data_IF_732179126561
#
_entry.id   IF_732179126561
#
_cell.length_a   1.000
_cell.length_b   1.000
_cell.length_c   1.000
_cell.angle_alpha   90.00
_cell.angle_beta   90.00
_cell.angle_gamma   90.00
#
_symmetry.space_group_name_H-M   'P 1'
#
loop_
_entity.id
_entity.type
_entity.pdbx_description
1 polymer ?
#
# COMPACT_ATOMS: atom_id res chain seq x y z
N UNK A 1 -13.87 23.02 -12.10
CA UNK A 1 -14.88 21.98 -10.69
C UNK A 1 -15.76 22.49 -10.33
N UNK A 2 -16.87 21.99 -10.21
CA UNK A 2 -18.26 22.71 -8.86
C UNK A 2 -17.57 21.39 -7.80
N UNK A 3 -17.36 22.16 -6.59
CA UNK A 3 -16.63 21.38 -5.68
C UNK A 3 -17.90 22.47 -3.93
N UNK A 4 -18.70 21.40 -3.55
CA UNK A 4 -19.51 21.53 -2.52
C UNK A 4 -18.53 21.57 -1.11
N UNK A 5 -19.09 22.73 -0.09
CA UNK A 5 -18.81 22.09 1.32
C UNK A 5 -19.24 21.00 1.65
N UNK A 6 -19.42 20.66 3.38
CA UNK A 6 -20.24 19.61 3.96
C UNK A 6 -21.72 19.95 4.18
N UNK A 7 -22.12 21.22 3.78
CA UNK A 7 -23.37 21.62 4.00
C UNK A 7 -23.81 21.62 2.46
N UNK A 8 -23.10 21.33 1.47
CA UNK A 8 -23.80 21.59 -0.24
C UNK A 8 -23.74 22.50 -0.95
N UNK A 9 -22.68 23.67 0.09
CA UNK A 9 -22.69 25.22 -0.78
C UNK A 9 -21.28 24.85 -1.45
N UNK A 10 -21.28 25.64 -2.46
CA UNK A 10 -20.45 25.91 -3.30
C UNK A 10 -19.59 26.45 -2.80
N UNK A 11 -18.25 25.86 -2.67
CA UNK A 11 -16.37 27.03 -2.48
C UNK A 11 -16.75 27.65 -3.39
N UNK A 12 -16.57 28.81 -2.91
CA UNK A 12 -16.46 30.31 -3.07
C UNK A 12 -15.43 31.03 -2.63
N UNK A 13 -14.96 30.32 -1.40
CA UNK A 13 -13.30 30.63 -1.41
C UNK A 13 -12.16 30.86 -1.92
N UNK A 14 -11.94 31.96 -2.54
CA UNK A 14 -10.58 32.75 -3.82
C UNK A 14 -9.37 32.35 -3.05
N UNK A 15 -8.93 32.64 -2.08
CA UNK A 15 -7.73 31.78 -1.47
C UNK A 15 -7.69 30.11 -1.37
N UNK A 16 -9.16 29.46 -1.07
CA UNK A 16 -8.71 28.71 -1.06
C UNK A 16 -8.31 27.86 -2.54
N UNK A 17 -9.78 28.56 -3.74
CA UNK A 17 -8.98 28.48 -5.44
C UNK A 17 -7.66 28.70 -5.69
N UNK A 18 -7.53 29.77 -5.14
CA UNK A 18 -5.56 29.76 -5.40
C UNK A 18 -4.90 29.21 -5.28
N UNK A 19 -4.29 28.83 -3.68
CA UNK A 19 -3.91 27.06 -3.29
C UNK A 19 -3.97 26.42 -4.47
N UNK A 20 -5.69 25.86 -4.64
CA UNK A 20 -5.54 24.90 -5.29
C UNK A 20 -4.64 24.84 -6.87
N UNK A 21 -5.45 25.88 -7.33
CA UNK A 21 -4.61 26.41 -8.55
C UNK A 21 -3.02 26.65 -8.90
N UNK A 22 -2.46 27.09 -7.38
CA UNK A 22 -0.85 26.86 -7.17
C UNK A 22 -0.02 25.51 -7.43
N UNK A 23 -1.07 24.71 -6.42
CA UNK A 23 -0.48 23.17 -5.99
C UNK A 23 -0.63 22.35 -7.80
N UNK A 24 -1.57 22.81 -8.13
CA UNK A 24 -1.55 22.12 -9.72
C UNK A 24 -0.73 22.25 -10.77
N UNK A 25 -0.45 23.93 -10.64
CA UNK A 25 0.89 24.54 -11.56
C UNK A 25 2.35 24.26 -10.95
N UNK A 26 2.37 23.66 -9.86
CA UNK A 26 3.69 23.60 -9.23
C UNK A 26 4.01 22.42 -10.01
N UNK A 27 2.92 21.38 -9.60
CA UNK A 27 2.72 19.55 -10.04
C UNK A 27 3.05 19.54 -11.70
N UNK A 28 3.12 20.95 -12.73
CA UNK A 28 2.69 20.50 -13.75
C UNK A 28 4.15 21.46 -14.48
N UNK A 29 4.99 22.07 -13.26
CA UNK A 29 6.39 22.85 -14.02
C UNK A 29 7.94 21.79 -13.28
N UNK A 30 7.37 20.47 -12.66
CA UNK A 30 8.42 19.73 -12.19
C UNK A 30 8.40 18.56 -13.21
N UNK A 31 7.68 18.74 -14.78
CA UNK A 31 7.72 17.82 -16.41
C UNK A 31 9.19 18.15 -16.97
N UNK A 32 10.39 18.67 -16.01
CA UNK A 32 11.87 18.67 -16.59
C UNK A 32 12.43 17.42 -16.19
N UNK A 33 12.27 16.29 -17.28
CA UNK A 33 13.04 15.33 -17.38
C UNK A 33 13.91 14.59 -16.63
N UNK A 34 13.50 13.84 -15.63
CA UNK A 34 14.07 13.18 -14.85
C UNK A 34 14.69 12.00 -16.31
N UNK A 35 16.24 11.66 -16.53
CA UNK A 35 16.67 10.61 -16.82
C UNK A 35 16.19 9.45 -16.37
N UNK A 36 15.61 8.61 -16.52
CA UNK A 36 15.80 7.07 -16.28
C UNK A 36 17.34 6.59 -16.27
N UNK A 37 17.80 6.83 -15.60
CA UNK A 37 18.99 6.11 -15.60
C UNK A 37 18.88 4.49 -14.89
N UNK A 38 17.92 3.70 -15.61
CA UNK A 38 18.10 2.42 -15.29
C UNK A 38 19.54 2.04 -15.30
N UNK A 39 20.39 1.64 -13.96
CA UNK A 39 21.69 1.24 -14.01
C UNK A 39 21.31 -0.27 -14.84
N UNK A 40 21.20 -0.50 -16.21
CA UNK A 40 21.92 -1.79 -16.28
C UNK A 40 22.55 -2.07 -16.83
N UNK A 41 23.39 -3.51 -16.26
CA UNK A 41 24.35 -3.75 -16.47
C UNK A 41 25.84 -3.31 -16.62
N UNK A 42 26.43 -3.12 -15.80
CA UNK A 42 27.99 -2.25 -15.65
C UNK A 42 28.82 -2.90 -16.51
N UNK A 43 28.36 -2.71 -18.18
CA UNK A 43 29.27 -2.83 -19.19
C UNK A 43 29.12 -1.41 -20.28
N UNK A 44 29.83 -0.47 -19.77
CA UNK A 44 30.71 0.54 -20.82
C UNK A 44 30.81 2.10 -20.16
N UNK A 45 32.09 2.86 -20.53
CA UNK A 45 32.45 3.77 -19.89
C UNK A 45 32.87 5.25 -20.38
N UNK A 46 32.96 6.04 -20.37
CA UNK A 46 32.39 7.13 -19.31
C UNK A 46 32.05 8.23 -20.30
N UNK A 47 30.88 9.89 -19.84
CA UNK A 47 31.07 11.02 -20.63
C UNK A 47 30.17 11.59 -20.28
N UNK A 48 29.77 12.18 -18.36
CA UNK A 48 29.28 13.15 -18.76
C UNK A 48 29.87 12.90 -16.86
N UNK A 49 29.83 14.46 -16.62
CA UNK A 49 30.30 15.13 -15.56
C UNK A 49 28.87 15.76 -14.87
N UNK A 50 27.70 14.68 -14.62
CA UNK A 50 26.51 15.80 -13.84
C UNK A 50 26.94 15.89 -12.54
N UNK A 51 27.07 17.38 -11.82
CA UNK A 51 27.27 17.68 -10.74
C UNK A 51 25.68 17.04 -9.79
N UNK A 52 25.92 15.92 -9.26
CA UNK A 52 25.13 15.78 -8.45
C UNK A 52 24.94 15.99 -7.40
N UNK A 53 23.24 16.93 -7.28
CA UNK A 53 23.19 17.14 -5.74
C UNK A 53 22.29 16.25 -4.96
N UNK A 54 22.24 15.97 -4.07
CA UNK A 54 21.82 14.63 -3.36
C UNK A 54 20.57 14.19 -3.51
N UNK A 55 20.94 13.21 -4.50
CA UNK A 55 20.26 12.05 -5.09
C UNK A 55 19.74 10.87 -4.03
N UNK A 56 18.49 11.28 -3.57
CA UNK A 56 18.45 9.94 -2.63
C UNK A 56 17.67 8.66 -3.94
N UNK A 57 18.74 7.43 -3.09
CA UNK A 57 18.40 6.06 -4.17
C UNK A 57 17.14 5.79 -3.65
N UNK A 58 16.48 5.55 -4.31
CA UNK A 58 14.84 4.63 -4.23
C UNK A 58 14.94 2.65 -5.10
N UNK A 59 14.71 2.03 -4.28
CA UNK A 59 14.82 0.70 -4.36
C UNK A 59 13.23 -0.16 -4.98
N UNK A 60 12.53 -0.26 -6.29
CA UNK A 60 11.35 -0.63 -6.39
C UNK A 60 11.94 -2.10 -6.59
N UNK A 61 10.57 -3.09 -6.13
CA UNK A 61 10.39 -4.04 -6.15
C UNK A 61 9.24 -4.35 -6.38
N UNK A 62 8.76 -5.43 -7.12
CA UNK A 62 7.54 -6.32 -7.49
C UNK A 62 7.60 -7.77 -7.47
N UNK A 63 7.41 -8.45 -6.57
CA UNK A 63 7.71 -9.94 -6.90
C UNK A 63 6.11 -10.63 -6.50
N UNK A 64 5.90 -11.94 -6.16
CA UNK A 64 4.94 -13.00 -5.71
C UNK A 64 5.39 -12.22 -4.11
N UNK A 65 3.83 -12.25 -3.45
CA UNK A 65 3.74 -12.11 -1.76
C UNK A 65 4.01 -13.13 -1.18
N UNK A 66 5.24 -13.40 -0.11
CA UNK A 66 4.95 -14.72 0.61
C UNK A 66 5.48 -13.93 2.13
N UNK A 67 4.95 -14.93 2.99
CA UNK A 67 5.35 -14.74 4.62
C UNK A 67 6.82 -14.26 4.38
N UNK A 68 7.07 -13.10 5.79
CA UNK A 68 8.70 -12.57 5.30
C UNK A 68 9.03 -12.18 4.29
N UNK A 69 8.53 -12.04 3.41
CA UNK A 69 9.25 -11.23 2.38
C UNK A 69 10.10 -9.99 2.72
N UNK A 70 9.00 -9.04 3.52
CA UNK A 70 9.26 -7.71 3.74
C UNK A 70 10.66 -7.54 4.87
N UNK A 71 10.44 -8.56 5.89
CA UNK A 71 11.43 -8.91 6.61
C UNK A 71 12.98 -9.26 6.65
N UNK A 72 13.11 -10.45 5.30
CA UNK A 72 14.09 -10.60 4.59
C UNK A 72 14.80 -9.82 3.82
N UNK A 73 13.97 -8.69 3.39
CA UNK A 73 14.23 -7.16 2.52
C UNK A 73 15.06 -6.65 3.46
N UNK A 74 14.19 -6.17 4.58
CA UNK A 74 14.89 -4.97 5.47
C UNK A 74 15.81 -5.50 6.44
N UNK A 75 16.31 -6.84 6.37
CA UNK A 75 17.38 -7.81 7.26
C UNK A 75 18.53 -7.39 5.91
N UNK A 76 18.35 -7.48 4.57
CA UNK A 76 19.28 -7.64 3.68
C UNK A 76 19.76 -6.31 3.47
N UNK A 77 18.86 -5.20 3.61
CA UNK A 77 19.78 -3.82 3.24
C UNK A 77 20.14 -3.36 4.35
N UNK A 78 19.99 -3.81 5.78
CA UNK A 78 20.47 -3.49 6.60
C UNK A 78 21.99 -4.06 7.02
N UNK A 79 22.06 -5.51 6.51
CA UNK A 79 23.43 -6.27 6.34
C UNK A 79 24.37 -5.79 5.58
N UNK A 80 23.68 -5.28 4.97
CA UNK A 80 24.51 -4.50 3.58
C UNK A 80 25.04 -2.92 4.24
N UNK A 81 24.43 -2.25 5.57
CA UNK A 81 25.13 -0.82 5.64
C UNK A 81 23.97 0.03 5.08
N UNK A 82 22.90 -0.57 4.81
CA UNK A 82 21.91 0.29 4.20
C UNK A 82 21.04 0.91 5.60
N UNK A 83 20.72 2.19 5.32
CA UNK A 83 20.06 2.70 6.87
C UNK A 83 18.66 3.29 5.62
N UNK A 84 17.40 3.00 6.31
CA UNK A 84 16.16 2.89 5.40
C UNK A 84 15.38 4.13 6.10
N UNK A 85 15.29 5.00 4.94
CA UNK A 85 14.75 7.06 5.39
C UNK A 85 13.37 6.75 5.34
N UNK A 86 12.64 6.06 3.92
CA UNK A 86 11.32 5.44 4.36
C UNK A 86 11.07 4.05 3.52
N UNK A 87 10.09 3.66 3.45
CA UNK A 87 9.54 2.13 3.02
C UNK A 87 7.88 2.53 2.60
N UNK A 88 7.34 2.12 1.48
CA UNK A 88 5.84 2.14 1.41
C UNK A 88 5.82 0.51 0.09
N UNK A 89 5.00 -0.30 1.25
CA UNK A 89 5.06 -1.22 0.13
C UNK A 89 3.38 -1.99 0.27
N UNK A 90 2.97 -2.41 -0.61
CA UNK A 90 1.50 -2.84 -0.83
C UNK A 90 1.25 -4.59 -0.99
N UNK A 91 0.45 -5.27 -0.76
CA UNK A 91 0.23 -6.31 -1.27
C UNK A 91 -1.12 -6.48 -1.74
N UNK A 92 -1.35 -7.22 -2.78
CA UNK A 92 -2.68 -7.56 -2.99
C UNK A 92 -2.63 -8.97 -3.96
N UNK A 93 -3.81 -9.23 -4.63
CA UNK A 93 -3.59 -10.78 -5.06
C UNK A 93 -2.42 -11.93 -4.95
N UNK A 94 -1.71 -12.03 -3.78
CA UNK A 94 -0.17 -12.95 -4.26
C UNK A 94 0.78 -12.46 -4.71
N UNK A 95 0.25 -10.68 -4.91
CA UNK A 95 1.41 -9.79 -5.55
C UNK A 95 1.82 -9.05 -4.27
N UNK A 96 3.47 -8.29 -4.34
CA UNK A 96 3.94 -7.69 -3.57
C UNK A 96 4.23 -6.62 -4.11
N UNK A 97 4.45 -5.26 -3.97
CA UNK A 97 4.93 -4.11 -4.70
C UNK A 97 5.76 -3.19 -3.17
N UNK A 98 7.06 -2.95 -3.23
CA UNK A 98 7.32 -2.05 -2.42
C UNK A 98 8.27 -0.62 -2.78
N UNK A 99 8.50 0.59 -2.44
CA UNK A 99 9.19 1.55 -3.07
C UNK A 99 9.88 2.09 -2.09
N UNK A 100 11.59 1.66 -1.35
CA UNK A 100 12.62 1.94 -0.25
C UNK A 100 13.31 3.12 -0.64
N UNK A 101 13.25 3.76 0.25
CA UNK A 101 14.46 4.60 0.11
C UNK A 101 15.49 4.52 1.30
N UNK A 102 16.81 4.55 0.07
CA UNK A 102 17.82 4.12 0.80
C UNK A 102 19.14 5.21 1.27
N UNK A 103 19.63 5.27 2.12
CA UNK A 103 20.87 5.95 2.72
C UNK A 103 21.42 4.92 2.95
N UNK A 104 23.05 5.49 2.82
CA UNK A 104 24.24 5.29 3.39
C UNK A 104 24.14 5.06 4.58
N UNK A 105 24.44 4.41 5.55
CA UNK A 105 24.59 4.24 7.05
C UNK A 105 25.78 4.76 7.54
N UNK A 106 27.05 5.23 6.77
CA UNK A 106 27.93 5.33 7.25
C UNK A 106 29.01 6.65 6.95
N UNK A 107 27.58 7.32 5.22
CA UNK A 107 28.51 8.24 5.48
C UNK A 107 26.73 9.11 5.49
N UNK A 108 26.63 10.34 5.48
CA UNK A 108 25.89 11.15 5.56
C UNK A 108 25.58 11.92 3.91
N UNK A 109 25.52 10.88 3.02
CA UNK A 109 25.57 11.29 1.67
C UNK A 109 25.09 10.43 0.68
N UNK A 110 25.16 10.42 -0.37
CA UNK A 110 24.71 9.85 -1.58
C UNK A 110 25.36 8.69 -2.04
N UNK A 111 25.00 7.45 -2.43
CA UNK A 111 25.40 6.41 -2.65
C UNK A 111 26.32 6.58 -3.86
N UNK A 112 27.11 6.45 -3.77
CA UNK A 112 28.31 6.69 -4.74
C UNK A 112 29.13 5.49 -5.59
N UNK A 113 29.23 4.44 -4.68
CA UNK A 113 29.36 3.23 -5.39
C UNK A 113 28.48 2.70 -6.11
N UNK A 114 29.23 2.57 -7.55
CA UNK A 114 28.49 1.81 -8.28
C UNK A 114 28.63 0.28 -8.12
N UNK A 115 29.64 -0.74 -7.63
CA UNK A 115 30.04 -2.07 -6.95
C UNK A 115 28.96 -1.99 -5.96
N UNK A 116 28.56 -1.31 -4.76
CA UNK A 116 27.82 -1.54 -3.66
C UNK A 116 26.71 -1.72 -4.21
N UNK A 117 25.87 -0.66 -4.88
CA UNK A 117 24.80 -0.84 -5.78
C UNK A 117 24.25 -2.37 -6.45
N UNK A 118 25.42 -2.83 -7.26
CA UNK A 118 25.62 -3.66 -7.89
C UNK A 118 25.37 -5.16 -6.55
N UNK A 119 25.65 -5.12 -5.77
CA UNK A 119 26.00 -6.32 -4.45
C UNK A 119 24.66 -6.08 -4.08
N UNK A 120 24.05 -4.79 -3.47
CA UNK A 120 22.87 -4.61 -3.60
C UNK A 120 21.53 -5.16 -4.60
N UNK A 121 22.03 -4.96 -5.61
CA UNK A 121 20.84 -5.47 -6.21
C UNK A 121 20.66 -7.06 -6.91
N UNK A 122 21.88 -7.82 -6.36
CA UNK A 122 22.00 -9.05 -6.48
C UNK A 122 21.61 -9.74 -5.24
N UNK A 123 22.02 -9.20 -3.99
CA UNK A 123 21.83 -9.66 -2.87
C UNK A 123 19.72 -9.54 -2.49
N UNK A 124 19.23 -8.11 -3.07
CA UNK A 124 18.18 -8.10 -2.90
C UNK A 124 17.44 -9.39 -3.85
N UNK A 125 18.38 -9.31 -5.18
CA UNK A 125 17.68 -10.45 -6.23
C UNK A 125 17.60 -12.05 -5.69
N UNK A 126 18.64 -12.53 -4.95
CA UNK A 126 19.16 -13.68 -4.30
C UNK A 126 17.53 -13.89 -3.03
N UNK A 127 17.53 -12.99 -2.31
CA UNK A 127 16.24 -13.11 -1.10
C UNK A 127 15.04 -13.24 -1.91
N UNK A 128 14.64 -12.61 -3.07
CA UNK A 128 13.92 -12.94 -3.62
C UNK A 128 13.94 -14.29 -4.11
N UNK A 129 14.69 -14.90 -4.83
CA UNK A 129 14.93 -16.06 -5.44
C UNK A 129 14.56 -17.12 -4.93
N UNK A 130 15.58 -17.43 -3.30
CA UNK A 130 15.22 -17.82 -2.46
C UNK A 130 14.09 -18.01 -2.15
N UNK A 131 12.91 -17.32 -1.97
CA UNK A 131 11.25 -17.56 -1.55
C UNK A 131 10.69 -18.17 -2.82
N UNK A 132 10.86 -17.32 -4.32
CA UNK A 132 10.04 -18.49 -5.52
C UNK A 132 10.86 -19.64 -5.48
N UNK A 133 9.94 -20.42 -5.67
CA UNK A 133 10.18 -21.79 -6.24
C UNK A 133 10.93 -21.99 -7.95
N UNK A 134 11.23 -22.91 -8.46
CA UNK A 134 12.34 -22.73 -9.37
C UNK A 134 11.32 -22.76 -10.75
N UNK A 135 10.17 -22.83 -10.74
CA UNK A 135 9.00 -22.71 -11.66
C UNK A 135 8.32 -21.01 -12.09
N UNK A 136 8.85 -20.14 -11.14
CA UNK A 136 8.15 -18.63 -11.59
C UNK A 136 8.98 -17.16 -11.10
N UNK A 137 10.09 -18.29 -11.75
CA UNK A 137 11.65 -17.26 -11.79
C UNK A 137 11.26 -15.79 -13.06
N UNK A 138 9.99 -15.50 -13.64
CA UNK A 138 9.70 -14.62 -14.49
C UNK A 138 8.88 -13.56 -13.71
N UNK A 139 9.01 -13.36 -12.55
CA UNK A 139 7.84 -12.59 -12.14
C UNK A 139 8.48 -11.64 -11.36
N UNK A 140 9.44 -11.41 -10.94
CA UNK A 140 10.58 -10.44 -9.94
C UNK A 140 10.77 -9.32 -10.99
N UNK A 141 10.69 -7.96 -10.40
CA UNK A 141 11.20 -6.86 -11.16
C UNK A 141 11.69 -5.95 -10.44
N UNK A 142 12.84 -5.92 -9.85
CA UNK A 142 14.08 -5.13 -8.90
C UNK A 142 14.62 -4.33 -10.24
N UNK A 143 14.35 -2.69 -9.49
CA UNK A 143 14.92 -1.54 -10.11
C UNK A 143 15.07 -1.08 -9.15
N UNK A 144 16.76 0.13 -9.44
CA UNK A 144 17.36 1.00 -8.68
C UNK A 144 17.40 1.96 -9.22
N UNK A 145 16.90 3.42 -8.62
CA UNK A 145 16.56 4.59 -8.84
C UNK A 145 16.93 5.94 -8.58
N UNK A 146 17.99 6.85 -8.86
CA UNK A 146 18.71 7.85 -8.59
C UNK A 146 17.20 8.61 -8.72
N UNK A 147 17.29 9.46 -7.65
CA UNK A 147 15.86 10.52 -7.56
C UNK A 147 16.96 11.48 -7.74
N UNK A 148 16.03 12.65 -7.77
CA UNK A 148 16.30 14.38 -8.05
C UNK A 148 15.24 15.19 -6.80
N UNK A 149 15.69 15.47 -6.51
CA UNK A 149 14.36 16.17 -4.96
C UNK A 149 12.81 16.50 -5.91
N UNK A 150 12.14 15.88 -5.03
CA UNK A 150 10.84 16.60 -5.22
C UNK A 150 9.57 15.65 -6.41
N UNK A 151 10.42 14.46 -7.01
CA UNK A 151 9.48 14.18 -8.22
C UNK A 151 8.68 12.99 -8.26
N UNK A 152 8.37 12.10 -7.27
CA UNK A 152 7.41 10.63 -7.23
C UNK A 152 6.56 10.47 -5.77
N UNK A 153 5.37 10.69 -6.73
CA UNK A 153 4.44 10.55 -5.85
C UNK A 153 4.13 8.93 -5.96
N UNK A 154 5.11 8.65 -4.52
CA UNK A 154 4.86 7.25 -4.20
C UNK A 154 3.69 6.36 -4.19
N UNK A 155 2.76 6.47 -3.89
CA UNK A 155 1.31 5.59 -4.07
C UNK A 155 0.82 5.75 -5.67
N UNK A 156 0.95 7.03 -6.34
CA UNK A 156 0.90 6.44 -7.53
C UNK A 156 1.66 5.49 -8.25
N UNK A 157 3.10 5.47 -8.03
CA UNK A 157 4.27 4.68 -8.67
C UNK A 157 4.09 3.49 -7.66
N UNK A 158 3.32 2.68 -7.06
CA UNK A 158 2.91 1.82 -6.68
C UNK A 158 1.89 1.19 -7.07
N UNK A 159 0.88 2.24 -7.56
CA UNK A 159 -0.20 1.80 -8.68
C UNK A 159 0.12 1.01 -10.02
N UNK A 160 1.04 2.00 -10.60
CA UNK A 160 1.65 1.49 -11.63
C UNK A 160 2.50 0.33 -11.92
N UNK A 161 3.29 -0.32 -10.48
CA UNK A 161 3.97 -1.29 -10.43
C UNK A 161 3.13 -2.38 -9.85
N UNK A 162 1.97 -1.99 -9.53
CA UNK A 162 0.73 -3.53 -9.07
C UNK A 162 -0.03 -3.50 -11.16
N UNK A 163 -0.40 -2.30 -11.09
CA UNK A 163 -0.96 -2.73 -12.38
C UNK A 163 -0.38 -3.28 -13.89
N UNK A 164 1.07 -3.08 -13.63
CA UNK A 164 2.40 -3.80 -14.81
C UNK A 164 2.42 -5.00 -14.34
N UNK A 165 2.38 -5.34 -13.15
CA UNK A 165 2.23 -6.78 -12.91
C UNK A 165 1.10 -7.54 -12.83
N UNK A 166 -0.40 -6.95 -13.27
CA UNK A 166 -1.18 -7.59 -13.42
C UNK A 166 -1.96 -8.39 -12.57
N UNK A 167 -1.45 -8.02 -10.89
CA UNK A 167 -2.46 -8.25 -10.09
C UNK A 167 -4.29 -8.15 -10.02
N UNK A 168 -4.98 -7.38 -11.32
CA UNK A 168 -5.81 -7.12 -11.84
C UNK A 168 -6.64 -8.85 -12.03
N UNK A 169 -5.57 -9.48 -12.45
CA UNK A 169 -5.82 -11.15 -12.88
C UNK A 169 -6.14 -12.27 -11.87
N UNK A 170 -7.63 -12.70 -11.65
CA UNK A 170 -7.75 -12.93 -11.02
C UNK A 170 -6.88 -14.30 -11.20
N UNK A 171 -6.90 -15.21 -10.30
CA UNK A 171 -5.86 -16.14 -10.54
C UNK A 171 -6.53 -17.52 -10.05
N UNK A 172 -6.85 -18.38 -11.25
CA UNK A 172 -7.89 -19.38 -11.13
C UNK A 172 -8.42 -20.57 -9.93
N UNK A 173 -6.93 -20.59 -9.15
CA UNK A 173 -6.84 -21.49 -8.05
C UNK A 173 -8.07 -20.79 -7.09
N UNK A 174 -8.48 -20.00 -6.79
CA UNK A 174 -9.46 -19.36 -5.64
C UNK A 174 -10.65 -18.79 -6.24
N UNK A 175 -11.67 -19.82 -7.03
CA UNK A 175 -12.80 -19.22 -7.48
C UNK A 175 -13.45 -19.69 -6.27
N UNK A 176 -13.56 -20.30 -5.25
CA UNK A 176 -13.87 -21.10 -4.12
C UNK A 176 -13.37 -20.02 -2.94
N UNK A 177 -14.77 -19.31 -2.40
CA UNK A 177 -14.88 -18.73 -1.02
C UNK A 177 -13.93 -17.21 -0.74
N UNK A 178 -14.43 -16.44 -1.82
CA UNK A 178 -13.75 -14.88 -1.67
C UNK A 178 -15.33 -14.39 -1.65
N UNK A 179 -16.36 -14.71 -1.20
CA UNK A 179 -18.09 -13.77 -1.34
C UNK A 179 -17.86 -12.51 -0.29
N UNK A 180 -16.55 -12.36 0.72
CA UNK A 180 -16.66 -11.62 1.45
C UNK A 180 -15.67 -10.47 1.09
N UNK A 181 -14.80 -10.73 0.12
CA UNK A 181 -14.10 -9.68 -0.84
C UNK A 181 -14.55 -8.39 -1.52
N UNK A 182 -15.31 -8.29 -1.73
CA UNK A 182 -16.29 -7.29 -2.74
C UNK A 182 -17.10 -6.75 -1.77
N UNK A 183 -17.14 -7.07 -0.62
CA UNK A 183 -18.70 -6.18 0.58
C UNK A 183 -19.01 -5.19 0.39
N UNK A 184 -19.24 -4.49 -0.73
CA UNK A 184 -19.15 -2.73 -0.52
C UNK A 184 -18.29 -2.44 -1.99
N UNK A 185 -18.01 -3.14 -2.70
CA UNK A 185 -17.12 -2.12 -4.61
C UNK A 185 -18.06 -3.55 -5.41
N UNK A 186 -18.65 -2.03 -6.15
CA UNK A 186 -19.33 -2.63 -7.19
C UNK A 186 -19.18 -1.32 -8.33
N UNK A 187 -18.27 -2.20 -9.46
CA UNK A 187 -18.08 -1.14 -10.73
C UNK A 187 -18.87 -1.58 -11.97
N UNK A 188 -18.98 -0.77 -12.45
CA UNK A 188 -19.80 -0.92 -13.91
C UNK A 188 -19.50 -0.35 -14.72
N UNK A 189 -19.12 -0.93 -16.11
CA UNK A 189 -19.01 0.15 -16.97
C UNK A 189 -19.84 -0.14 -18.76
N UNK A 190 -20.62 1.06 -18.84
CA UNK A 190 -21.44 1.12 -19.85
C UNK A 190 -21.18 1.83 -20.86
N UNK A 191 -21.77 1.60 -22.01
CA UNK A 191 -21.88 2.79 -23.01
C UNK A 191 -23.11 3.39 -23.10
N UNK A 192 -22.36 4.69 -23.54
CA UNK A 192 -23.14 5.79 -23.76
C UNK A 192 -23.23 6.19 -25.15
N UNK A 193 -24.05 5.88 -26.07
CA UNK A 193 -23.64 5.18 -27.51
C UNK A 193 -23.89 6.61 -28.44
N UNK A 194 -24.76 7.57 -27.39
CA UNK A 194 -25.06 9.11 -28.53
C UNK A 194 -24.09 9.84 -28.75
N UNK A 195 -22.98 9.57 -27.67
CA UNK A 195 -21.40 10.74 -27.55
C UNK A 195 -20.38 9.69 -27.28
N UNK A 196 -20.37 8.25 -28.03
CA UNK A 196 -19.01 7.88 -27.92
C UNK A 196 -18.40 7.68 -26.78
N UNK A 197 -19.30 8.11 -25.53
CA UNK A 197 -18.72 7.87 -24.52
C UNK A 197 -18.77 6.02 -23.65
N UNK A 198 -17.90 5.96 -22.56
CA UNK A 198 -18.20 4.64 -21.87
C UNK A 198 -18.44 5.41 -20.82
N UNK A 199 -19.18 5.17 -19.61
CA UNK A 199 -19.96 5.51 -18.52
C UNK A 199 -19.52 4.35 -17.44
N UNK A 200 -18.54 4.78 -16.63
CA UNK A 200 -17.58 4.37 -15.75
C UNK A 200 -18.61 4.25 -14.06
N UNK A 201 -18.99 4.02 -13.44
CA UNK A 201 -19.73 3.55 -12.32
C UNK A 201 -19.13 3.18 -11.06
N UNK A 202 -18.19 3.68 -9.97
CA UNK A 202 -17.66 3.28 -8.92
C UNK A 202 -18.73 3.80 -8.18
N UNK A 203 -19.22 2.66 -7.24
CA UNK A 203 -19.66 2.54 -5.40
C UNK A 203 -19.03 1.92 -4.42
N UNK A 204 -18.52 2.70 -3.76
CA UNK A 204 -17.48 1.81 -2.71
C UNK A 204 -17.68 2.46 -1.37
N UNK A 205 -17.41 2.02 -0.33
CA UNK A 205 -17.27 2.94 1.12
C UNK A 205 -16.28 4.00 0.88
N UNK A 206 -16.73 4.95 1.43
CA UNK A 206 -16.12 6.20 1.51
C UNK A 206 -14.67 5.94 2.63
N UNK A 207 -13.89 6.27 1.57
CA UNK A 207 -11.93 6.41 2.35
C UNK A 207 -11.13 7.30 1.77
N UNK A 208 -10.23 7.80 2.73
CA UNK A 208 -9.30 8.50 1.67
C UNK A 208 -8.73 8.02 0.72
N UNK A 209 -8.27 8.90 -0.17
CA UNK A 209 -7.58 8.91 -1.80
C UNK A 209 -9.00 7.76 -2.56
N UNK A 210 -9.68 7.42 -2.41
CA UNK A 210 -10.87 6.69 -2.99
C UNK A 210 -10.92 7.25 -4.55
N UNK A 211 -11.40 8.56 -4.62
CA UNK A 211 -11.50 9.62 -5.99
C UNK A 211 -9.59 9.23 -6.74
N UNK A 212 -8.62 9.69 -5.95
CA UNK A 212 -7.22 8.89 -6.30
C UNK A 212 -7.06 7.88 -6.88
N UNK A 213 -7.34 6.94 -6.18
CA UNK A 213 -7.25 5.38 -6.68
C UNK A 213 -8.15 5.32 -8.12
N UNK A 214 -8.99 5.58 -8.18
CA UNK A 214 -9.89 5.50 -9.50
C UNK A 214 -9.36 6.36 -10.71
N UNK A 215 -8.98 7.57 -11.03
CA UNK A 215 -8.45 8.02 -11.21
C UNK A 215 -7.01 8.34 -12.19
N UNK A 216 -6.01 7.31 -11.28
CA UNK A 216 -5.04 6.62 -11.32
C UNK A 216 -5.28 5.40 -12.37
N UNK A 217 -6.28 4.22 -12.07
CA UNK A 217 -6.90 4.03 -13.12
C UNK A 217 -6.89 4.09 -14.34
N UNK A 218 -8.00 4.95 -14.55
CA UNK A 218 -8.38 5.75 -16.24
C UNK A 218 -7.22 6.26 -16.27
N UNK A 219 -6.21 6.88 -15.42
CA UNK A 219 -4.84 7.46 -16.36
C UNK A 219 -3.89 6.75 -16.77
N UNK A 220 -3.94 5.41 -15.76
CA UNK A 220 -2.64 4.42 -16.28
C UNK A 220 -3.35 3.93 -18.27
N UNK A 221 -4.57 3.40 -17.75
CA UNK A 221 -5.47 2.97 -19.09
C UNK A 221 -5.30 3.84 -20.20
N UNK A 222 -5.12 4.80 -20.35
CA UNK A 222 -4.93 6.02 -20.97
C UNK A 222 -6.49 6.58 -21.49
N UNK A 223 -7.41 6.77 -20.37
CA UNK A 223 -8.68 7.23 -20.65
C UNK A 223 -8.49 8.06 -20.14
N UNK A 224 -9.41 9.08 -20.94
CA UNK A 224 -9.35 10.47 -20.92
C UNK A 224 -10.74 10.95 -20.24
N UNK A 225 -10.59 11.68 -18.91
CA UNK A 225 -12.10 11.97 -18.13
C UNK A 225 -12.31 13.42 -18.84
N UNK A 226 -13.84 13.19 -19.59
CA UNK A 226 -14.67 14.53 -19.97
C UNK A 226 -15.16 15.06 -18.66
N UNK A 227 -16.33 14.44 -18.05
CA UNK A 227 -17.26 14.67 -17.16
C UNK A 227 -17.16 13.40 -16.15
N UNK A 228 -17.08 13.88 -14.69
CA UNK A 228 -16.85 13.39 -13.08
C UNK A 228 -18.01 13.71 -12.44
N UNK A 229 -18.97 13.16 -12.01
CA UNK A 229 -19.72 13.52 -10.93
C UNK A 229 -19.53 12.26 -9.68
N UNK A 230 -19.09 12.68 -8.46
CA UNK A 230 -18.56 12.42 -7.44
C UNK A 230 -19.47 12.79 -6.57
N UNK A 231 -19.99 11.88 -5.74
CA UNK A 231 -20.83 12.23 -4.41
C UNK A 231 -20.22 11.23 -3.43
N UNK A 232 -20.45 11.49 -2.01
CA UNK A 232 -20.21 10.64 -0.86
C UNK A 232 -21.69 10.62 0.18
N UNK A 233 -21.89 9.69 0.67
CA UNK A 233 -22.73 9.84 1.89
C UNK A 233 -22.21 9.19 2.92
N UNK A 234 -22.71 9.06 3.87
CA UNK A 234 -21.90 8.64 5.45
C UNK A 234 -21.60 7.79 5.81
N UNK A 235 -21.36 6.60 5.03
CA UNK A 235 -20.50 5.63 4.84
C UNK A 235 -20.38 5.16 2.97
N UNK A 236 -20.60 5.53 1.75
CA UNK A 236 -20.45 5.19 0.66
C UNK A 236 -20.10 6.08 -0.28
N UNK A 237 -19.61 6.06 -0.96
CA UNK A 237 -19.07 6.78 -2.60
C UNK A 237 -19.61 6.63 -3.28
N UNK A 238 -20.55 7.75 -4.25
CA UNK A 238 -20.47 7.20 -5.98
C UNK A 238 -19.94 7.99 -6.68
N UNK A 239 -19.14 7.46 -7.80
CA UNK A 239 -18.60 7.97 -8.77
C UNK A 239 -18.94 7.68 -10.15
N UNK A 240 -19.22 8.67 -11.22
CA UNK A 240 -19.55 8.29 -11.97
C UNK A 240 -18.76 9.04 -13.30
N UNK A 241 -18.30 8.80 -13.58
CA UNK A 241 -16.98 8.80 -15.09
C UNK A 241 -17.07 8.99 -16.33
N UNK A 242 -17.32 10.11 -17.28
CA UNK A 242 -17.32 9.59 -18.75
C UNK A 242 -16.18 9.59 -19.47
N UNK A 243 -16.11 8.47 -19.50
CA UNK A 243 -14.02 8.51 -20.57
C UNK A 243 -14.30 8.31 -21.96
N UNK A 244 -13.49 7.93 -22.62
CA UNK A 244 -12.95 7.96 -23.70
C UNK A 244 -11.21 7.17 -23.79
N UNK A 245 -11.11 6.35 -24.27
CA UNK A 245 -9.56 5.73 -24.76
C UNK A 245 -8.74 7.14 -25.44
N UNK A 246 -7.63 7.34 -25.00
CA UNK A 246 -6.88 8.48 -26.02
C UNK A 246 -6.36 8.31 -27.24
N UNK A 247 -6.69 8.04 -28.13
CA UNK A 247 -6.16 7.85 -29.16
C UNK A 247 -6.88 6.39 -30.45
N UNK A 248 -7.70 6.59 -29.48
CA UNK A 248 -8.57 5.39 -30.56
C UNK A 248 -10.18 6.36 -31.36
N UNK A 249 -10.12 5.54 -32.32
CA UNK A 249 -10.98 5.46 -33.38
C UNK A 249 -12.07 4.41 -32.84
N UNK A 250 -13.13 4.10 -31.91
CA UNK A 250 -14.01 3.51 -31.75
C UNK A 250 -13.69 1.53 -32.34
N UNK A 251 -12.49 1.30 -31.35
CA UNK A 251 -12.23 -0.44 -31.46
C UNK A 251 -12.93 -0.83 -30.35
N UNK A 252 -14.23 -1.34 -30.20
CA UNK A 252 -14.89 -1.91 -29.31
C UNK A 252 -14.50 -3.53 -29.17
N UNK A 253 -14.13 -3.40 -27.56
CA UNK A 253 -13.38 -4.48 -27.39
C UNK A 253 -13.99 -5.10 -25.53
N UNK A 254 -15.08 -5.87 -25.63
CA UNK A 254 -15.78 -6.49 -24.44
C UNK A 254 -14.34 -6.90 -23.60
N UNK A 255 -13.53 -7.33 -24.20
CA UNK A 255 -12.38 -7.64 -23.07
C UNK A 255 -11.33 -6.16 -22.34
N UNK A 256 -11.71 -5.56 -23.42
CA UNK A 256 -11.33 -4.00 -22.63
C UNK A 256 -11.88 -3.20 -21.62
N UNK A 257 -13.34 -3.69 -21.74
CA UNK A 257 -14.35 -2.96 -20.56
C UNK A 257 -14.14 -3.81 -19.57
N UNK A 258 -14.22 -5.46 -19.40
CA UNK A 258 -14.13 -6.19 -18.10
C UNK A 258 -12.73 -5.87 -17.70
N UNK A 259 -11.56 -5.81 -18.64
CA UNK A 259 -10.11 -5.19 -17.84
C UNK A 259 -10.35 -3.87 -17.07
N UNK A 260 -11.10 -3.14 -17.59
CA UNK A 260 -11.52 -1.28 -16.96
C UNK A 260 -11.82 -2.14 -15.94
N UNK A 261 -13.13 -2.75 -15.52
CA UNK A 261 -13.72 -3.27 -14.55
C UNK A 261 -12.80 -3.91 -13.38
N UNK A 262 -11.80 -4.59 -13.65
CA UNK A 262 -10.89 -5.42 -13.15
C UNK A 262 -9.86 -4.81 -12.70
N UNK A 263 -9.39 -3.45 -13.09
CA UNK A 263 -8.55 -2.88 -12.82
C UNK A 263 -9.01 -1.90 -11.87
N UNK A 264 -9.82 -1.16 -11.92
CA UNK A 264 -10.57 -0.74 -10.78
C UNK A 264 -11.03 -1.14 -9.31
N UNK A 265 -11.53 -2.44 -9.19
CA UNK A 265 -11.59 -3.10 -8.51
C UNK A 265 -10.69 -3.45 -7.59
N UNK A 266 -9.34 -3.84 -8.16
CA UNK A 266 -8.40 -4.07 -7.75
C UNK A 266 -7.08 -3.23 -7.17
N UNK A 267 -7.67 -1.84 -7.73
CA UNK A 267 -6.96 -0.17 -7.15
C UNK A 267 -7.51 -0.12 -6.29
N UNK A 268 -8.91 -0.54 -5.86
CA UNK A 268 -9.91 0.26 -4.46
C UNK A 268 -9.30 -1.38 -3.81
N UNK A 269 -8.92 -2.38 -3.90
CA UNK A 269 -9.08 -3.35 -3.20
C UNK A 269 -7.65 -3.21 -2.46
N UNK A 270 -6.40 -2.67 -2.97
CA UNK A 270 -5.44 -2.53 -2.94
C UNK A 270 -5.04 -1.80 -1.47
N UNK A 271 -5.90 -0.78 -1.47
CA UNK A 271 -6.19 0.07 -0.06
C UNK A 271 -7.68 -0.38 1.13
N UNK A 272 -8.15 -1.04 0.74
CA UNK A 272 -8.75 -2.02 2.15
C UNK A 272 -8.25 -2.75 2.96
N UNK A 273 -7.33 -2.21 3.72
CA UNK A 273 -6.91 -2.75 4.62
C UNK A 273 -7.75 -3.44 5.70
N UNK A 274 -7.82 -4.64 5.92
CA UNK A 274 -8.50 -5.22 7.19
C UNK A 274 -7.31 -5.52 8.41
N UNK A 275 -7.86 -6.07 9.64
CA UNK A 275 -6.73 -6.31 10.59
C UNK A 275 -6.41 -5.32 11.28
N UNK A 276 -4.85 -5.58 11.97
CA UNK A 276 -4.40 -4.44 13.18
C UNK A 276 -3.73 -3.81 12.26
N UNK A 277 -3.94 -2.16 12.61
CA UNK A 277 -3.07 -1.25 11.84
C UNK A 277 -1.97 -0.76 13.37
N UNK A 278 -1.02 -1.07 13.22
CA UNK A 278 -0.19 -0.80 14.27
C UNK A 278 0.80 0.59 13.57
N UNK A 279 0.64 1.59 14.38
CA UNK A 279 1.06 3.10 14.46
C UNK A 279 2.20 3.56 15.25
N UNK A 280 3.55 2.84 14.87
CA UNK A 280 4.53 3.79 15.26
C UNK A 280 5.29 5.35 15.90
N UNK A 281 5.82 5.74 16.58
CA UNK A 281 6.32 7.08 16.66
C UNK A 281 7.29 6.95 17.70
N UNK A 282 8.77 6.67 17.15
CA UNK A 282 9.95 6.22 17.79
C UNK A 282 11.25 7.24 17.42
N UNK A 283 12.29 7.64 18.06
CA UNK A 283 13.76 7.85 17.31
C UNK A 283 13.94 6.68 15.96
N UNK A 284 14.52 8.07 15.28
CA UNK A 284 15.29 7.57 14.15
C UNK A 284 16.46 6.91 14.65
N UNK A 285 16.36 5.60 14.59
CA UNK A 285 17.56 4.69 14.68
C UNK A 285 17.92 3.20 13.46
N UNK A 286 19.54 3.66 13.00
CA UNK A 286 19.75 2.69 12.58
C UNK A 286 19.21 0.89 12.32
N UNK A 287 18.62 0.56 11.30
CA UNK A 287 17.82 -0.79 11.39
C UNK A 287 16.36 -0.75 12.29
N UNK A 288 15.78 0.39 12.78
CA UNK A 288 14.85 0.27 13.03
C UNK A 288 13.16 -0.75 12.62
N UNK A 289 13.16 -0.31 11.32
CA UNK A 289 12.60 -1.18 10.43
C UNK A 289 12.77 -3.07 10.30
N UNK A 290 13.71 -3.43 10.18
CA UNK A 290 14.11 -4.51 10.51
C UNK A 290 14.08 -4.77 11.62
N UNK A 291 14.37 -4.30 12.82
CA UNK A 291 14.06 -4.56 14.48
C UNK A 291 12.26 -4.78 14.37
N UNK A 292 11.84 -3.84 14.04
CA UNK A 292 9.61 -3.81 13.93
C UNK A 292 9.38 -4.92 13.04
N UNK A 293 10.00 -5.29 11.62
CA UNK A 293 9.53 -6.14 11.14
C UNK A 293 9.74 -7.69 11.56
N UNK A 294 10.91 -7.70 12.29
CA UNK A 294 11.44 -8.84 12.79
C UNK A 294 10.44 -9.46 13.83
N UNK A 295 10.19 -8.69 14.68
CA UNK A 295 8.96 -8.69 15.60
C UNK A 295 7.64 -8.83 15.30
N UNK A 296 7.32 -8.61 14.11
CA UNK A 296 6.25 -9.09 13.88
C UNK A 296 6.06 -10.32 12.91
N UNK A 297 7.22 -10.80 12.48
CA UNK A 297 7.01 -11.90 11.94
C UNK A 297 7.22 -12.96 13.37
N UNK A 298 8.48 -13.02 14.19
CA UNK A 298 8.51 -13.62 15.09
C UNK A 298 6.82 -13.91 15.82
N UNK A 299 6.10 -13.28 15.64
CA UNK A 299 4.32 -13.50 16.16
C UNK A 299 3.75 -13.78 15.44
N UNK A 300 4.22 -14.34 14.16
CA UNK A 300 3.12 -15.10 13.02
C UNK A 300 2.64 -14.19 12.54
N UNK A 301 2.82 -12.82 12.23
CA UNK A 301 1.97 -11.74 11.72
C UNK A 301 2.33 -11.66 9.96
N UNK A 302 1.92 -11.39 9.20
CA UNK A 302 2.28 -11.09 8.10
C UNK A 302 2.02 -9.42 7.95
N UNK A 303 2.94 -8.95 7.13
CA UNK A 303 2.79 -7.28 6.45
C UNK A 303 1.77 -7.49 5.44
N UNK A 304 0.89 -6.78 5.45
CA UNK A 304 -0.58 -6.28 3.97
C UNK A 304 -0.06 -4.98 3.40
N UNK A 305 0.03 -4.02 4.51
CA UNK A 305 0.75 -2.79 3.85
C UNK A 305 1.86 -1.95 4.57
N UNK A 306 2.69 -1.56 4.30
CA UNK A 306 3.60 -0.80 5.09
C UNK A 306 3.52 0.69 4.61
N UNK A 307 3.83 2.09 5.46
CA UNK A 307 4.26 3.23 5.10
C UNK A 307 5.31 3.63 6.28
N UNK A 308 6.00 3.43 6.28
CA UNK A 308 7.23 3.85 7.42
C UNK A 308 8.16 5.24 6.16
N UNK A 309 8.28 6.03 7.59
CA UNK A 309 8.84 7.86 6.84
C UNK A 309 9.89 8.15 8.30
N UNK A 310 10.26 9.32 7.82
CA UNK A 310 11.27 10.10 9.13
C UNK A 310 11.02 11.97 8.82
N UNK A 311 10.47 12.43 9.68
CA UNK A 311 10.13 13.55 9.97
C UNK A 311 11.48 14.11 11.58
N UNK A 312 12.09 15.09 10.70
CA UNK A 312 13.41 15.07 11.45
C UNK A 312 14.23 13.91 12.38
N UNK A 313 14.36 14.21 13.42
CA UNK A 313 14.87 12.85 14.07
C UNK A 313 13.77 11.62 14.70
N UNK A 314 12.90 11.86 14.40
CA UNK A 314 11.42 10.98 14.22
C UNK A 314 10.79 10.14 13.61
N UNK A 315 11.06 8.47 13.72
CA UNK A 315 10.64 7.72 12.47
C UNK A 315 9.29 7.78 12.94
N UNK A 316 8.08 7.66 11.64
CA UNK A 316 6.62 7.27 12.25
C UNK A 316 6.09 6.28 11.24
N UNK A 317 5.53 5.52 11.53
CA UNK A 317 5.54 4.35 10.33
C UNK A 317 3.55 4.03 11.29
N UNK A 318 3.33 3.40 9.51
CA UNK A 318 2.23 2.42 9.96
C UNK A 318 2.07 1.30 9.28
N UNK A 319 1.38 -0.06 10.09
CA UNK A 319 2.03 -1.40 9.50
C UNK A 319 0.71 -1.53 9.64
N UNK A 320 0.00 -2.25 8.70
CA UNK A 320 -1.34 -3.07 8.17
C UNK A 320 -1.11 -4.30 8.65
N UNK A 321 -0.95 -5.11 9.46
CA UNK A 321 -0.95 -6.46 9.76
C UNK A 321 -1.91 -7.59 9.91
N UNK A 322 -1.91 -8.79 9.58
CA UNK A 322 -2.81 -10.05 9.02
C UNK A 322 -2.20 -10.90 9.62
N UNK A 323 -3.24 -11.85 10.42
CA UNK A 323 -3.16 -13.27 10.90
C UNK A 323 -2.99 -14.09 10.23
N UNK A 324 -2.50 -15.35 9.68
CA UNK A 324 -2.21 -16.19 8.83
C UNK A 324 -3.62 -17.07 8.89
N UNK A 325 -4.22 -16.70 10.21
CA UNK A 325 -5.86 -18.00 10.50
C UNK A 325 -6.82 -16.69 10.75
N UNK A 326 -6.62 -15.69 9.73
CA UNK A 326 -8.11 -14.42 9.77
C UNK A 326 -8.56 -14.06 11.64
N UNK A 327 -8.11 -14.45 12.08
CA UNK A 327 -8.37 -14.39 13.38
C UNK A 327 -7.59 -13.27 14.12
N UNK A 328 -8.01 -12.56 15.42
CA UNK A 328 -7.55 -11.38 16.12
C UNK A 328 -6.21 -11.93 16.43
N UNK A 329 -5.38 -10.71 16.28
CA UNK A 329 -3.92 -10.54 16.72
C UNK A 329 -3.60 -11.02 18.16
N UNK A 330 -2.79 -11.39 18.62
CA UNK A 330 -2.67 -11.16 19.76
C UNK A 330 -2.22 -9.81 20.32
N UNK A 331 -3.07 -9.05 21.38
CA UNK A 331 -2.83 -7.85 21.93
C UNK A 331 -1.29 -7.89 22.42
N UNK A 332 -0.76 -8.71 22.59
CA UNK A 332 0.67 -8.71 23.06
C UNK A 332 1.95 -8.08 21.95
N UNK A 333 1.18 -7.77 20.76
CA UNK A 333 1.97 -7.28 19.80
C UNK A 333 2.69 -5.72 20.02
N UNK A 334 1.69 -5.03 20.25
CA UNK A 334 1.68 -3.58 20.82
C UNK A 334 2.90 -3.49 21.60
N UNK A 335 3.05 -4.29 23.01
CA UNK A 335 4.01 -4.34 24.07
C UNK A 335 4.96 -4.77 23.85
N UNK A 336 5.42 -5.50 22.51
CA UNK A 336 6.28 -6.26 22.04
C UNK A 336 6.95 -4.83 21.26
N UNK A 337 6.68 -4.46 20.19
CA UNK A 337 6.76 -3.15 19.38
C UNK A 337 7.14 -1.83 20.74
N UNK A 338 6.83 -1.49 21.62
CA UNK A 338 7.22 -0.84 22.44
C UNK A 338 8.34 -1.07 23.16
N UNK A 339 8.52 -2.33 23.71
CA UNK A 339 9.45 -2.51 24.53
C UNK A 339 10.87 -2.72 23.34
N UNK A 340 10.70 -2.96 21.98
CA UNK A 340 11.66 -3.16 20.73
C UNK A 340 12.20 -1.71 20.48
N UNK A 341 11.15 -0.84 19.90
CA UNK A 341 10.80 0.80 19.45
C UNK A 341 11.74 1.52 20.55
N UNK A 342 11.39 1.18 21.96
CA UNK A 342 11.45 2.07 22.86
C UNK A 342 10.50 3.64 22.54
N UNK A 343 9.46 4.09 21.55
CA UNK A 343 8.94 4.80 21.70
C UNK A 343 6.85 4.57 21.41
N UNK A 344 6.48 5.32 20.88
CA UNK A 344 5.17 5.57 21.21
C UNK A 344 4.45 4.27 19.53
N UNK A 345 3.34 3.22 20.72
CA UNK A 345 3.48 2.40 19.48
C UNK A 345 1.39 1.88 20.08
N UNK A 346 0.98 2.13 19.21
CA UNK A 346 -0.86 2.27 18.97
C UNK A 346 -0.95 1.49 17.98
N UNK A 347 -1.89 0.44 18.33
CA UNK A 347 -2.38 -0.68 17.79
C UNK A 347 -3.96 -0.54 17.52
N UNK A 348 -4.77 -0.68 16.69
CA UNK A 348 -6.28 -0.49 16.35
C UNK A 348 -6.63 -1.30 15.29
N UNK A 349 -7.47 -2.41 15.40
CA UNK A 349 -8.32 -3.24 14.70
C UNK A 349 -8.91 -2.48 14.00
N UNK A 350 -8.64 -2.41 12.26
CA UNK A 350 -9.65 -2.02 11.16
C UNK A 350 -10.34 -3.30 10.71
N UNK A 351 -11.47 -3.18 11.46
CA UNK A 351 -12.67 -3.77 10.81
C UNK A 351 -13.23 -2.85 9.26
N UNK A 352 -13.31 -3.72 8.65
CA UNK A 352 -13.63 -3.32 7.13
C UNK A 352 -15.36 -2.47 7.41
N UNK A 353 -15.92 -2.83 8.81
CA UNK A 353 -17.43 -2.49 9.28
C UNK A 353 -17.13 -1.74 10.24
N UNK A 354 -16.49 -1.15 11.01
CA UNK A 354 -16.63 -0.21 12.49
C UNK A 354 -16.50 1.35 11.63
N UNK A 355 -17.92 2.04 11.76
CA UNK A 355 -17.48 3.34 11.75
C UNK A 355 -17.18 3.96 12.74
N UNK A 356 -16.35 5.00 12.66
CA UNK A 356 -16.28 5.78 13.13
C UNK A 356 -16.83 6.21 14.06
N UNK A 357 -16.87 6.24 15.61
CA UNK A 357 -18.06 5.97 16.60
C UNK A 357 -17.64 7.95 17.05
N UNK A 358 -18.58 8.53 16.56
CA UNK A 358 -18.59 9.83 17.34
C UNK A 358 -17.84 10.36 18.72
N UNK A 359 -16.79 11.16 18.85
CA UNK A 359 -15.75 11.35 20.67
C UNK A 359 -17.19 12.24 20.60
N UNK A 360 -18.73 11.42 21.45
CA UNK A 360 -19.35 12.16 22.50
C UNK A 360 -18.34 12.46 23.79
N UNK A 361 -18.04 13.59 23.75
CA UNK A 361 -17.88 14.29 25.24
C UNK A 361 -18.29 13.57 26.27
N UNK A 362 -17.43 13.65 27.34
CA UNK A 362 -18.21 12.69 28.68
C UNK A 362 -18.46 13.79 29.18
N UNK A 363 -20.68 14.29 29.07
CA UNK A 363 -20.70 14.94 30.29
C UNK A 363 -21.87 14.16 31.14
N UNK A 364 -21.14 13.87 32.64
CA UNK A 364 -21.49 12.86 33.29
C UNK A 364 -23.14 13.73 33.77
N UNK A 365 -24.23 13.26 33.35
CA UNK A 365 -25.87 13.21 34.06
C UNK A 365 -26.13 11.99 34.86
N UNK A 366 -26.51 11.84 35.95
CA UNK A 366 -26.58 10.73 36.43
C UNK A 366 -28.78 10.73 36.30
N UNK A 367 -29.26 9.26 35.98
CA UNK A 367 -30.56 9.40 36.53
C UNK A 367 -30.70 7.87 36.45
N UNK A 368 -30.80 7.30 37.51
CA UNK A 368 -30.92 5.88 37.54
C UNK A 368 -33.01 5.31 37.13
N UNK A 369 -32.83 4.44 36.63
CA UNK A 369 -33.98 3.01 36.59
C UNK A 369 -33.48 1.90 36.70
N UNK A 370 -33.79 1.13 37.53
CA UNK A 370 -34.07 -0.41 37.42
C UNK A 370 -35.24 -0.64 36.64
N UNK A 371 -34.98 -2.09 35.80
CA UNK A 371 -35.70 -3.15 35.61
C UNK A 371 -34.65 -4.26 35.14
N UNK A 372 -35.36 -5.54 35.71
CA UNK A 372 -34.55 -6.79 35.10
C UNK A 372 -35.34 -7.67 33.82
N UNK A 373 -34.67 -8.20 33.77
CA UNK A 373 -34.66 -9.92 33.60
C UNK A 373 -33.56 -10.59 32.88
N UNK A 374 -33.45 -11.66 33.33
CA UNK A 374 -32.43 -12.48 32.91
C UNK A 374 -32.53 -13.53 31.39
N UNK A 375 -31.28 -13.99 31.01
CA UNK A 375 -30.53 -15.33 30.80
C UNK A 375 -29.48 -15.62 31.10
N UNK A 376 -28.91 -16.53 31.39
CA UNK A 376 -27.49 -17.51 31.38
C UNK A 376 -28.01 -18.27 30.24
N UNK A 377 -26.64 -17.92 29.73
CA UNK A 377 -26.35 -19.26 29.00
C UNK A 377 -24.65 -19.17 28.59
N UNK A 378 -24.26 -19.75 29.65
CA UNK A 378 -22.67 -20.27 29.42
C UNK A 378 -22.42 -21.33 28.12
N UNK A 379 -21.42 -21.24 27.55
CA UNK A 379 -20.66 -21.91 26.63
C UNK A 379 -19.45 -23.01 27.70
N UNK A 380 -19.39 -23.98 27.80
CA UNK A 380 -18.32 -24.96 28.21
C UNK A 380 -16.99 -24.66 27.80
N UNK A 381 -16.05 -24.77 28.35
CA UNK A 381 -14.56 -24.65 27.58
C UNK A 381 -14.49 -25.73 27.28
N UNK A 382 -14.25 -26.44 26.28
CA UNK A 382 -13.33 -27.42 25.83
C UNK A 382 -11.97 -27.12 25.55
N UNK A 383 -11.04 -27.63 26.70
CA UNK A 383 -9.64 -28.07 26.40
C UNK A 383 -9.07 -29.25 25.85
N UNK A 384 -8.70 -28.93 24.32
CA UNK A 384 -8.64 -30.00 23.76
C UNK A 384 -7.63 -29.79 22.38
N UNK A 385 -7.92 -28.95 21.78
CA UNK A 385 -7.32 -28.60 20.58
C UNK A 385 -6.98 -27.50 20.52
N UNK A 386 -6.14 -26.94 21.53
CA UNK A 386 -4.91 -25.94 21.50
C UNK A 386 -3.50 -26.04 21.23
N UNK A 387 -3.72 -27.04 21.28
CA UNK A 387 -1.76 -27.57 21.32
C UNK A 387 -1.33 -28.00 19.87
N UNK A 388 -2.19 -28.43 19.25
CA UNK A 388 -1.81 -28.69 17.78
C UNK A 388 -1.64 -27.59 16.67
N UNK A 389 -2.45 -27.05 16.45
CA UNK A 389 -2.61 -26.01 15.64
C UNK A 389 -1.68 -25.00 16.05
N UNK A 390 -0.41 -24.48 16.87
CA UNK A 390 0.39 -23.77 17.43
C UNK A 390 1.54 -25.03 16.97
N UNK A 391 1.81 -25.89 16.27
CA UNK A 391 2.93 -26.84 16.24
C UNK A 391 3.16 -26.81 14.73
N UNK A 392 1.89 -26.77 14.04
CA UNK A 392 2.37 -27.17 12.49
C UNK A 392 2.60 -25.60 11.80
N UNK A 393 2.18 -24.34 12.63
CA UNK A 393 2.98 -23.00 12.12
C UNK A 393 4.37 -23.43 12.65
N UNK A 394 4.88 -23.80 13.48
CA UNK A 394 6.34 -23.80 13.77
C UNK A 394 7.46 -24.60 12.85
N UNK A 395 6.46 -25.75 12.24
CA UNK A 395 7.21 -26.59 11.80
C UNK A 395 7.93 -26.25 10.67
N UNK A 396 6.77 -25.48 9.46
CA UNK A 396 7.21 -25.28 8.42
C UNK A 396 8.27 -24.02 8.04
N UNK A 397 9.20 -23.50 9.06
CA UNK A 397 9.90 -23.19 9.97
C UNK A 397 10.96 -23.11 9.61
N UNK A 398 11.57 -24.53 9.68
CA UNK A 398 13.22 -25.14 9.76
C UNK A 398 13.14 -25.82 8.53
N UNK A 399 14.09 -25.05 8.05
CA UNK A 399 14.52 -25.58 6.74
C UNK A 399 16.24 -26.19 7.52
N UNK A 400 16.52 -27.70 7.50
CA UNK A 400 18.10 -27.61 7.99
C UNK A 400 19.09 -27.32 7.17
N UNK A 401 20.29 -26.46 7.85
CA UNK A 401 21.37 -25.92 7.27
C UNK A 401 21.76 -27.30 6.78
N UNK A 402 22.36 -27.18 5.44
CA UNK A 402 23.49 -28.13 5.15
C UNK A 402 24.18 -27.34 4.50
#
# INVERSE_FOLDING_TARGET
FHVTDQFGHKLTDKGLVHYIQQALCEARSSKGISSDIELRSCNELPGSKVSVSASNFAIELTTRDQPGLFVDISTALLGLGFNVSSATAWTHNERAACIIYVEDANKLGPIHDAESLAHLQDELQNVVKAQDGEEEKKRVRLRLRSLAAGCDHTERRLHQMMYADGDYERSGACQSEKENGHEGIEVSVCRYAEKGYWVVNVRSRDRPKLLFDTVCVLTDMQYEVFHAAVSSNTSMADQEYFVRRKGSLVLENESEREKLALCLIAALERRVSHGLKVEIRTENRIGLLSKVTRVIRENGLSIAKVEIGVEGETAIGSFYLTNCSGEDVNPNIQELLRIQTGGSVIANYISPYSVPKPMLSSCSRSSMHESKSSSQVRPKLSFGSMLWSQLECLTNNFRPLK
#
